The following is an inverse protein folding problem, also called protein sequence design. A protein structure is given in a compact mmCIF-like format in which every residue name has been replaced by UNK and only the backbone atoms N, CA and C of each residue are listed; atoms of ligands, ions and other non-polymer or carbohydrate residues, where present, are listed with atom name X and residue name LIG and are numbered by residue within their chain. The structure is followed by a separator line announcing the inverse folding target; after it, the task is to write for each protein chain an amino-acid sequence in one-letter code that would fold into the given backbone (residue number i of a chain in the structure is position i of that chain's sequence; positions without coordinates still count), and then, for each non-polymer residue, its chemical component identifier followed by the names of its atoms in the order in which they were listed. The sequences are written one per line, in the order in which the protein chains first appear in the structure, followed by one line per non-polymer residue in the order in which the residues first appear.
data_IF_329875010932
#
_entry.id   IF_329875010932
#
_cell.length_a   1.000
_cell.length_b   1.000
_cell.length_c   1.000
_cell.angle_alpha   90.00
_cell.angle_beta   90.00
_cell.angle_gamma   90.00
#
_symmetry.space_group_name_H-M   'P 1'
#
loop_
_entity.id
_entity.type
_entity.pdbx_description
1 polymer ?
#
# COMPACT_ATOMS: atom_id res chain seq x y z
N UNK A 1 -5.05 -0.31 -20.65
CA UNK A 1 -5.41 -0.60 -19.13
C UNK A 1 -3.97 -2.35 -18.60
N UNK A 2 -3.00 -1.28 -17.98
CA UNK A 2 -2.25 -3.13 -17.07
C UNK A 2 -2.84 -3.16 -16.36
N UNK A 3 -3.00 -4.19 -16.18
CA UNK A 3 -3.30 -5.17 -14.23
C UNK A 3 -1.89 -5.20 -13.34
N UNK A 4 -1.95 -4.78 -12.32
CA UNK A 4 -1.08 -5.42 -11.29
C UNK A 4 -0.64 -6.72 -11.47
N UNK A 5 0.94 -6.81 -11.26
CA UNK A 5 1.62 -8.00 -11.51
C UNK A 5 1.97 -8.14 -9.42
N UNK A 6 0.70 -9.20 -9.03
CA UNK A 6 1.27 -8.99 -7.41
C UNK A 6 2.34 -10.71 -6.73
N UNK A 7 3.02 -10.25 -6.28
CA UNK A 7 3.81 -11.54 -5.97
C UNK A 7 3.90 -10.96 -4.47
N UNK A 8 3.69 -12.22 -4.15
CA UNK A 8 4.07 -12.73 -2.10
C UNK A 8 5.34 -12.71 -2.22
N UNK A 9 6.15 -12.40 -1.07
CA UNK A 9 7.46 -12.37 -0.75
C UNK A 9 7.40 -13.72 0.26
N UNK A 10 8.17 -14.76 -0.34
CA UNK A 10 8.31 -15.80 0.59
C UNK A 10 9.29 -15.32 1.74
N UNK A 11 8.32 -15.82 3.34
CA UNK A 11 9.54 -15.70 4.25
C UNK A 11 8.86 -14.61 5.24
N UNK A 12 9.60 -14.03 6.07
CA UNK A 12 9.17 -12.80 6.15
C UNK A 12 9.85 -11.14 5.95
N UNK A 13 8.97 -10.39 6.92
CA UNK A 13 9.40 -8.93 6.59
C UNK A 13 10.72 -8.17 7.18
N UNK A 14 11.44 -9.33 7.46
CA UNK A 14 13.21 -8.73 7.85
C UNK A 14 13.68 -8.27 6.75
N UNK A 15 13.34 -9.32 5.49
CA UNK A 15 13.90 -8.16 4.52
C UNK A 15 13.57 -6.78 3.82
N UNK A 16 12.48 -6.18 4.40
CA UNK A 16 12.50 -5.05 3.54
C UNK A 16 11.21 -4.99 2.87
N UNK A 17 11.16 -6.29 2.19
CA UNK A 17 9.86 -6.42 0.80
C UNK A 17 8.71 -6.20 1.20
N UNK A 18 8.42 -6.55 2.33
CA UNK A 18 6.76 -6.62 2.68
C UNK A 18 6.34 -7.79 2.81
N UNK A 19 4.81 -8.37 2.91
CA UNK A 19 4.32 -9.44 2.30
C UNK A 19 4.02 -9.78 0.99
N UNK A 20 4.05 -8.40 -0.15
CA UNK A 20 3.53 -8.69 -1.71
C UNK A 20 4.63 -7.35 -2.01
N UNK A 21 4.62 -7.45 -3.14
CA UNK A 21 4.98 -6.51 -4.39
C UNK A 21 4.01 -6.81 -5.34
N UNK A 22 3.19 -5.23 -5.60
CA UNK A 22 2.49 -4.82 -6.70
C UNK A 22 3.20 -4.10 -7.89
N UNK A 23 3.18 -4.47 -8.32
CA UNK A 23 4.43 -4.26 -10.48
C UNK A 23 3.10 -3.62 -10.90
N UNK A 24 3.47 -2.45 -11.75
CA UNK A 24 2.53 -2.29 -12.95
C UNK A 24 3.45 -1.28 -13.54
N UNK A 25 3.34 -1.69 -14.79
CA UNK A 25 4.68 -1.08 -15.87
C UNK A 25 6.15 -0.43 -14.74
N UNK A 26 6.20 0.86 -14.76
CA UNK A 26 7.50 1.31 -14.36
C UNK A 26 7.29 1.33 -12.86
N UNK A 27 5.97 0.92 -12.34
CA UNK A 27 5.82 1.69 -10.92
C UNK A 27 5.77 0.08 -9.85
N UNK A 28 6.62 0.23 -8.54
CA UNK A 28 6.36 -1.12 -8.00
C UNK A 28 6.03 -0.24 -6.60
N UNK A 29 5.53 -1.57 -5.66
CA UNK A 29 4.80 -0.89 -4.23
C UNK A 29 5.08 -1.80 -3.30
N UNK A 30 6.06 -1.95 -2.49
CA UNK A 30 5.97 -3.07 -1.86
C UNK A 30 5.19 -3.07 -0.49
N UNK A 31 3.79 -4.09 -0.37
CA UNK A 31 3.19 -3.82 0.82
C UNK A 31 3.09 -4.72 1.98
N UNK A 32 2.99 -3.85 3.28
CA UNK A 32 3.12 -4.76 4.45
C UNK A 32 1.51 -4.95 4.53
N UNK A 33 0.79 -5.99 4.71
CA UNK A 33 -0.40 -6.34 5.25
C UNK A 33 -0.55 -6.31 6.71
N UNK A 34 -1.77 -5.72 6.57
CA UNK A 34 -1.95 -5.68 8.61
C UNK A 34 -3.54 -5.90 8.31
N UNK A 35 -4.39 -6.58 9.65
CA UNK A 35 -5.79 -6.58 10.11
C UNK A 35 -5.43 -6.75 11.28
N UNK A 36 -6.77 -6.34 11.81
CA UNK A 36 -6.96 -6.17 13.64
C UNK A 36 -8.50 -5.42 13.18
N UNK A 37 -9.33 -5.93 14.18
CA UNK A 37 -10.56 -5.24 14.57
C UNK A 37 -10.42 -3.83 15.57
N UNK A 38 -9.57 -3.42 15.21
CA UNK A 38 -9.47 -2.16 16.05
C UNK A 38 -8.75 -1.27 14.93
N UNK A 39 -9.58 0.31 14.92
CA UNK A 39 -9.46 1.08 13.74
C UNK A 39 -7.89 1.41 13.81
N UNK A 40 -7.11 1.54 14.86
CA UNK A 40 -5.90 1.82 15.43
C UNK A 40 -5.09 0.92 15.79
N UNK A 41 -3.39 1.04 15.05
CA UNK A 41 -2.55 -0.73 15.62
C UNK A 41 -1.68 0.10 15.31
N UNK A 42 -0.93 0.07 16.54
CA UNK A 42 0.38 0.62 16.93
C UNK A 42 1.52 -0.42 16.52
N UNK A 43 2.70 0.22 16.40
CA UNK A 43 3.74 -0.77 15.83
C UNK A 43 5.10 -0.70 17.12
N UNK A 44 5.53 -1.92 17.04
CA UNK A 44 6.62 -1.77 18.22
C UNK A 44 7.22 -3.00 18.13
N UNK A 45 8.35 -3.07 18.37
CA UNK A 45 9.25 -4.63 18.60
C UNK A 45 9.39 -4.49 17.18
N UNK A 46 9.12 -6.17 17.30
CA UNK A 46 8.86 -6.63 15.48
C UNK A 46 8.32 -5.84 14.43
N UNK A 47 6.86 -5.02 14.62
CA UNK A 47 6.62 -4.98 13.74
C UNK A 47 6.92 -2.90 13.36
N UNK A 48 8.01 -2.81 14.52
CA UNK A 48 8.10 -1.38 14.15
C UNK A 48 9.33 -1.39 13.42
N UNK A 49 10.10 -2.58 13.84
CA UNK A 49 11.30 -2.96 13.02
C UNK A 49 10.97 -3.73 11.30
N UNK A 50 9.67 -3.69 11.82
CA UNK A 50 9.46 -4.20 9.47
C UNK A 50 8.83 -2.91 8.76
N UNK A 51 8.13 -2.15 9.96
CA UNK A 51 8.46 -0.67 9.39
C UNK A 51 10.13 -0.28 8.52
N UNK A 52 10.85 -0.08 9.78
CA UNK A 52 12.08 0.78 9.63
C UNK A 52 12.43 -0.16 8.13
N UNK A 53 12.41 -1.23 8.05
CA UNK A 53 12.88 -2.06 6.87
C UNK A 53 12.48 -1.66 5.71
N UNK A 54 10.91 -1.34 5.63
CA UNK A 54 10.31 -1.10 4.56
C UNK A 54 10.63 0.01 4.12
N UNK A 55 10.81 1.32 4.97
CA UNK A 55 11.70 2.84 4.81
C UNK A 55 12.95 2.40 4.42
N UNK A 56 14.15 1.56 4.38
CA UNK A 56 15.08 1.13 4.65
C UNK A 56 14.88 1.05 2.53
N UNK A 57 14.28 -0.07 2.16
CA UNK A 57 14.46 -0.35 0.95
C UNK A 57 13.63 0.56 0.27
N UNK A 58 12.87 1.43 0.81
CA UNK A 58 11.95 2.67 -0.30
C UNK A 58 12.96 3.76 -0.74
N UNK A 59 13.90 4.34 0.54
CA UNK A 59 15.05 5.10 0.10
C UNK A 59 16.25 4.31 -0.32
N UNK A 60 16.48 3.11 -0.41
CA UNK A 60 17.59 2.59 -1.57
C UNK A 60 17.39 2.30 -2.69
N UNK A 61 16.04 1.85 -2.97
CA UNK A 61 15.21 1.43 -4.34
C UNK A 61 15.04 2.46 -4.91
N UNK A 62 14.51 3.79 -4.33
CA UNK A 62 13.30 4.36 -4.79
C UNK A 62 11.90 3.87 -5.27
N UNK A 63 11.72 3.18 -4.23
CA UNK A 63 10.75 2.46 -4.15
C UNK A 63 9.31 3.09 -2.94
N UNK A 64 7.87 3.21 -3.52
CA UNK A 64 6.89 4.02 -2.50
C UNK A 64 6.61 2.49 -1.55
N UNK A 65 6.37 2.34 -0.87
CA UNK A 65 6.29 0.99 0.16
C UNK A 65 4.79 1.67 0.67
N UNK A 66 3.81 0.75 0.94
CA UNK A 66 2.87 1.09 1.76
C UNK A 66 2.25 0.13 2.73
N UNK A 67 1.29 0.70 3.60
CA UNK A 67 0.66 -0.65 4.42
C UNK A 67 -0.69 -0.96 3.86
N UNK A 68 -1.33 -2.05 3.59
CA UNK A 68 -2.69 -2.40 3.46
C UNK A 68 -3.18 -2.89 4.74
N UNK A 69 -4.10 -2.14 5.47
CA UNK A 69 -4.78 -2.68 6.67
C UNK A 69 -6.67 -2.44 6.44
N UNK A 70 -6.45 -3.82 7.14
CA UNK A 70 -8.07 -4.25 7.12
C UNK A 70 -8.72 -4.09 8.16
N UNK A 71 -9.78 -3.65 7.81
CA UNK A 71 -10.56 -3.49 10.01
C UNK A 71 -11.53 -5.03 9.66
N UNK A 72 -11.05 -6.26 9.99
CA UNK A 72 -12.01 -6.76 10.55
C UNK A 72 -13.15 -6.92 10.81
N UNK A 73 -14.53 -7.38 10.54
CA UNK A 73 -15.69 -7.37 10.68
C UNK A 73 -16.63 -6.44 9.49
N UNK A 74 -15.69 -5.68 9.02
CA UNK A 74 -16.36 -4.44 8.02
C UNK A 74 -16.68 -5.21 7.10
N UNK A 75 -18.25 -5.04 5.86
CA UNK A 75 -18.39 -5.83 4.80
C UNK A 75 -18.01 -4.82 4.03
N UNK A 76 -17.66 -5.22 2.92
CA UNK A 76 -17.33 -4.99 1.53
C UNK A 76 -16.22 -3.71 1.58
N UNK A 77 -16.07 -2.69 1.82
CA UNK A 77 -15.35 -1.37 1.83
C UNK A 77 -14.08 -1.80 2.97
N UNK A 78 -13.41 -2.84 3.27
CA UNK A 78 -12.41 -2.42 4.72
C UNK A 78 -11.23 -2.66 4.29
N UNK A 79 -10.64 -2.59 3.44
CA UNK A 79 -8.87 -1.72 3.52
C UNK A 79 -8.59 -0.33 3.14
N UNK A 80 -7.54 -0.06 3.56
CA UNK A 80 -6.97 0.79 3.75
C UNK A 80 -5.65 1.10 3.34
N UNK A 81 -4.89 2.17 2.56
CA UNK A 81 -3.76 2.48 2.05
C UNK A 81 -3.38 3.53 2.58
N UNK A 82 -2.35 3.31 3.38
CA UNK A 82 -1.09 4.40 3.66
C UNK A 82 -0.09 4.15 3.26
N UNK A 83 0.73 5.24 2.98
CA UNK A 83 2.17 5.13 2.81
C UNK A 83 3.57 5.17 3.80
N UNK A 84 4.38 4.54 3.59
CA UNK A 84 5.34 4.94 4.78
C UNK A 84 6.27 5.76 3.79
N UNK A 85 6.82 7.14 4.87
CA UNK A 85 7.18 8.04 4.31
C UNK A 85 8.56 7.53 3.93
N UNK A 86 9.17 8.11 2.61
CA UNK A 86 10.72 7.81 2.20
C UNK A 86 11.19 8.94 1.41
N UNK A 87 12.80 9.33 1.25
CA UNK A 87 13.18 10.04 0.61
C UNK A 87 13.58 9.63 -0.62
N UNK A 88 13.41 10.31 -1.88
CA UNK A 88 14.19 10.30 -3.21
C UNK A 88 13.39 9.53 -4.43
N UNK A 89 12.28 9.33 -4.09
CA UNK A 89 11.24 9.29 -4.65
C UNK A 89 11.13 10.14 -6.37
N UNK A 90 11.41 9.84 -7.67
CA UNK A 90 10.82 10.31 -8.77
C UNK A 90 10.10 9.83 -9.50
N UNK A 91 9.60 10.87 -10.58
CA UNK A 91 8.81 10.66 -11.63
C UNK A 91 7.66 10.49 -11.17
N UNK A 92 6.68 9.19 -11.41
CA UNK A 92 5.60 8.81 -10.94
C UNK A 92 5.19 8.27 -9.66
N UNK A 93 6.28 7.64 -8.84
CA UNK A 93 6.40 7.64 -7.47
C UNK A 93 5.48 8.58 -6.89
N UNK A 94 6.99 9.81 -7.30
CA UNK A 94 6.97 10.73 -6.53
C UNK A 94 5.84 11.82 -6.39
N UNK A 95 4.94 11.73 -7.60
CA UNK A 95 3.45 12.25 -8.25
C UNK A 95 2.70 11.67 -7.45
N UNK A 96 2.57 10.47 -7.67
CA UNK A 96 1.45 9.32 -6.51
C UNK A 96 1.50 9.53 -5.37
N UNK A 97 2.64 9.69 -4.64
CA UNK A 97 2.84 9.34 -3.24
C UNK A 97 2.24 10.85 -2.49
N UNK A 98 2.23 11.85 -3.41
CA UNK A 98 1.58 13.41 -3.09
C UNK A 98 -0.03 12.93 -2.42
N UNK A 99 -0.81 12.02 -2.97
CA UNK A 99 -2.07 11.87 -2.91
C UNK A 99 -2.55 10.87 -2.25
N UNK A 100 -1.57 9.99 -1.43
CA UNK A 100 -1.72 8.88 -0.44
C UNK A 100 -1.63 9.28 0.91
N UNK A 101 -2.07 9.05 1.56
CA UNK A 101 -2.00 9.74 3.02
C UNK A 101 -0.92 8.81 3.52
N UNK A 102 0.07 9.40 4.29
CA UNK A 102 0.73 8.90 5.08
C UNK A 102 0.26 8.27 6.52
N UNK A 103 1.55 6.97 6.94
CA UNK A 103 1.05 7.00 8.35
C UNK A 103 0.96 8.19 8.93
N UNK A 104 0.33 8.22 9.82
CA UNK A 104 -0.28 8.77 11.09
C UNK A 104 0.65 8.90 11.67
N UNK A 105 1.11 9.38 13.10
CA UNK A 105 2.13 10.02 14.40
C UNK A 105 0.94 9.95 15.23
N UNK A 106 1.46 9.34 16.15
CA UNK A 106 1.56 9.31 17.53
C UNK A 106 1.94 10.93 18.40
N UNK A 107 1.73 11.38 19.10
CA UNK A 107 1.91 12.44 19.94
C UNK A 107 3.47 12.54 20.15
N UNK A 108 4.10 11.36 20.29
CA UNK A 108 5.65 11.13 20.45
C UNK A 108 6.41 11.10 19.45
N UNK A 109 5.76 11.15 18.07
CA UNK A 109 6.05 11.16 17.09
C UNK A 109 6.40 9.89 16.23
N UNK A 110 5.59 8.76 16.85
CA UNK A 110 5.51 7.50 16.35
C UNK A 110 4.55 6.92 14.99
N UNK A 111 4.95 6.69 14.43
CA UNK A 111 3.96 6.01 13.07
C UNK A 111 2.84 5.22 13.66
N UNK A 112 1.87 4.79 13.09
CA UNK A 112 0.80 3.70 13.49
C UNK A 112 -0.10 3.97 12.61
N UNK A 113 -0.90 2.98 12.43
CA UNK A 113 -2.25 2.82 11.74
C UNK A 113 -3.17 3.04 12.18
N UNK A 114 -3.86 3.82 11.11
CA UNK A 114 -5.19 4.47 11.38
C UNK A 114 -5.89 4.61 10.42
N UNK A 115 -7.52 3.53 10.23
CA UNK A 115 -7.71 3.04 9.43
C UNK A 115 -8.37 3.71 9.06
N UNK A 116 -8.86 5.02 9.75
CA UNK A 116 -10.04 5.97 8.89
C UNK A 116 -9.08 7.00 8.37
N UNK A 117 -8.00 7.26 8.79
CA UNK A 117 -7.00 7.68 8.20
C UNK A 117 -6.38 7.48 6.65
N UNK A 118 -6.44 5.97 6.21
CA UNK A 118 -6.52 5.62 5.05
C UNK A 118 -7.32 5.95 3.90
N UNK A 119 -6.41 5.67 2.82
CA UNK A 119 -7.22 5.55 1.79
C UNK A 119 -8.34 4.38 1.00
N UNK A 120 -9.04 4.42 0.76
CA UNK A 120 -9.93 3.30 0.02
C UNK A 120 -9.31 2.32 -0.64
N UNK A 121 -9.24 1.46 -1.02
CA UNK A 121 -8.37 -0.01 -2.00
C UNK A 121 -9.14 0.63 -3.71
N UNK A 122 -10.06 0.99 -3.13
CA UNK A 122 -10.77 1.25 -4.99
C UNK A 122 -10.48 2.83 -5.14
N UNK A 123 -10.12 3.73 -4.29
CA UNK A 123 -9.73 5.06 -4.82
C UNK A 123 -8.47 5.01 -5.14
N UNK A 124 -7.34 4.35 -4.45
CA UNK A 124 -6.12 3.42 -4.31
C UNK A 124 -5.83 3.26 -5.59
N UNK A 125 -6.54 2.01 -6.08
CA UNK A 125 -5.93 1.27 -7.50
C UNK A 125 -6.88 2.50 -8.87
N UNK A 126 -8.20 3.14 -8.93
CA UNK A 126 -8.22 4.32 -9.69
C UNK A 126 -7.20 5.08 -9.75
N UNK A 127 -6.65 5.61 -8.51
CA UNK A 127 -4.89 6.93 -8.47
C UNK A 127 -4.37 6.26 -9.15
N UNK A 128 -3.82 5.07 -9.24
CA UNK A 128 -3.13 4.44 -9.94
C UNK A 128 -3.02 4.42 -11.40
N UNK A 129 -4.85 3.85 -12.14
CA UNK A 129 -4.63 3.49 -12.96
C UNK A 129 -4.85 5.15 -13.90
N UNK A 130 -5.00 6.51 -13.11
CA UNK A 130 -5.12 7.95 -13.87
C UNK A 130 -3.62 8.18 -13.83
N UNK A 131 -2.58 7.62 -13.17
CA UNK A 131 -1.53 8.31 -13.47
C UNK A 131 -0.86 7.62 -14.64
N UNK A 132 -1.29 6.49 -15.42
CA UNK A 132 -0.56 6.05 -16.50
C UNK A 132 -1.13 7.13 -17.67
N UNK A 133 -1.50 8.36 -17.73
CA UNK A 133 -2.32 9.09 -18.53
C UNK A 133 -3.73 7.96 -19.35
N UNK A 134 -3.81 6.78 -19.10
CA UNK A 134 -4.65 6.31 -19.46
C UNK A 134 -6.52 6.94 -19.47
N UNK A 135 -6.77 6.73 -20.04
CA UNK A 135 -8.29 7.57 -19.90
C UNK A 135 -9.28 6.55 -18.73
N UNK A 136 -9.68 7.01 -18.13
CA UNK A 136 -10.50 6.53 -16.91
C UNK A 136 -11.97 6.94 -16.94
N UNK A 137 -12.19 6.17 -18.40
CA UNK A 137 -13.75 5.60 -18.16
C UNK A 137 -13.77 4.75 -17.10
N UNK A 138 -15.04 4.24 -16.81
CA UNK A 138 -15.53 3.25 -16.12
C UNK A 138 -15.92 1.76 -17.07
N UNK A 139 -15.68 2.16 -17.90
CA UNK A 139 -15.24 1.14 -18.95
C UNK A 139 -14.43 0.75 -19.91
N UNK A 140 -13.67 1.48 -19.60
CA UNK A 140 -11.90 1.17 -19.65
C UNK A 140 -11.28 0.68 -18.78
N UNK A 141 -11.79 0.26 -17.47
CA UNK A 141 -11.54 -0.46 -15.92
C UNK A 141 -11.51 -1.67 -16.21
N UNK A 142 -10.49 -3.08 -16.42
CA UNK A 142 -11.07 -4.38 -16.38
C UNK A 142 -11.08 -4.64 -15.08
N UNK A 143 -12.19 -4.32 -14.53
CA UNK A 143 -12.26 -4.24 -12.98
C UNK A 143 -12.36 -5.61 -12.68
N UNK A 144 -12.48 -6.61 -13.62
CA UNK A 144 -12.76 -8.22 -13.27
C UNK A 144 -11.11 -8.94 -12.64
N UNK A 145 -10.34 -7.94 -13.51
CA UNK A 145 -8.69 -8.64 -13.37
C UNK A 145 -7.84 -7.95 -12.02
N UNK A 146 -7.95 -6.92 -12.14
CA UNK A 146 -6.95 -6.04 -11.49
C UNK A 146 -7.83 -5.80 -9.72
N UNK A 147 -8.92 -5.91 -9.95
CA UNK A 147 -9.55 -5.20 -8.17
C UNK A 147 -9.20 -6.78 -7.53
N UNK A 148 -9.77 -7.58 -8.65
CA UNK A 148 -10.28 -8.76 -7.63
C UNK A 148 -9.24 -9.94 -7.42
N UNK A 149 -8.24 -9.52 -8.14
CA UNK A 149 -6.54 -10.48 -7.62
C UNK A 149 -6.06 -9.41 -6.68
N UNK A 150 -5.80 -8.24 -6.76
CA UNK A 150 -5.41 -7.69 -5.25
C UNK A 150 -6.43 -8.24 -3.88
N UNK A 151 -7.17 -8.16 -4.00
CA UNK A 151 -7.73 -8.47 -2.68
C UNK A 151 -7.92 -9.29 -2.24
N UNK A 152 -7.81 -10.38 -2.96
CA UNK A 152 -7.53 -11.85 -3.14
C UNK A 152 -5.80 -12.13 -2.58
N UNK A 153 -5.43 -11.66 -3.19
CA UNK A 153 -4.01 -11.93 -2.20
C UNK A 153 -3.40 -11.28 -0.79
N UNK A 154 -4.21 -9.87 -0.99
CA UNK A 154 -4.12 -9.37 0.44
C UNK A 154 -5.24 -10.04 1.38
N UNK A 155 -6.44 -10.46 0.91
CA UNK A 155 -7.29 -10.63 1.51
C UNK A 155 -6.84 -12.40 1.90
N UNK A 156 -5.98 -13.34 1.69
CA UNK A 156 -5.41 -14.50 2.08
C UNK A 156 -4.38 -14.75 3.08
#
# INVERSE_FOLDING_TARGET
NRPFLVVRAPGSGSEGTGDLLALRGDICFPIEVKSSKSKKLYLSGRTFDQLEALRDVGNRCGLLPLYAYRLKGVRGDSWRIMKVEVDGLSGKLRHLSRSIPSLPLTRNGKEYLDWDKGMPLHRFLSLVCKSDGARTSVDSFPSSSIIPSMETVISN
#
